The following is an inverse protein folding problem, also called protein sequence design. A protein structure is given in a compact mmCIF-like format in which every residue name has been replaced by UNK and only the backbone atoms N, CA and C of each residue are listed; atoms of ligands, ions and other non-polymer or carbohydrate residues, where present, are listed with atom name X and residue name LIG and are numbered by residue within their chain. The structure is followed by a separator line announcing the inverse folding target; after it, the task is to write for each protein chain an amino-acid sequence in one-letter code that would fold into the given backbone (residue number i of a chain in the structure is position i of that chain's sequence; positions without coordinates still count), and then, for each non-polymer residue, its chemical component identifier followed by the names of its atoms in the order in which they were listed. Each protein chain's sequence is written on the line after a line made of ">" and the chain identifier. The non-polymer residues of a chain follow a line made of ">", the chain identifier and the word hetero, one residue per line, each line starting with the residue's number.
data_IF_020471624848
#
_entry.id   IF_020471624848
#
_cell.length_a   1.000
_cell.length_b   1.000
_cell.length_c   1.000
_cell.angle_alpha   90.00
_cell.angle_beta   90.00
_cell.angle_gamma   90.00
#
_symmetry.space_group_name_H-M   'P 1'
#
loop_
_entity.id
_entity.type
_entity.pdbx_description
1 polymer ?
#
# COMPACT_ATOMS: atom_id res chain seq x y z
N UNK A 1 11.57 3.64 19.39
CA UNK A 1 11.90 3.06 18.25
C UNK A 1 11.29 1.35 19.09
N UNK A 2 10.35 0.70 18.24
CA UNK A 2 10.03 -0.10 18.85
C UNK A 2 11.19 -1.74 18.48
N UNK A 3 11.46 -2.00 18.76
CA UNK A 3 12.55 -3.19 18.96
C UNK A 3 11.79 -4.74 18.84
N UNK A 4 10.52 -4.35 18.31
CA UNK A 4 9.67 -5.70 18.15
C UNK A 4 10.08 -6.15 16.56
N UNK A 5 9.98 -7.88 16.38
CA UNK A 5 10.25 -8.88 15.55
C UNK A 5 9.45 -7.73 14.58
N UNK A 6 10.10 -7.74 12.80
CA UNK A 6 9.39 -7.23 11.91
C UNK A 6 7.80 -8.32 12.04
N UNK A 7 7.54 -9.52 11.94
CA UNK A 7 6.54 -11.02 12.02
C UNK A 7 5.88 -9.94 12.60
N UNK A 8 5.85 -10.03 14.08
CA UNK A 8 5.01 -9.38 14.81
C UNK A 8 4.45 -7.77 14.53
N UNK A 9 4.78 -6.90 13.91
CA UNK A 9 4.48 -5.88 13.72
C UNK A 9 4.06 -6.04 12.40
N UNK A 10 4.35 -6.96 11.44
CA UNK A 10 3.68 -6.98 10.32
C UNK A 10 1.94 -7.59 10.24
N UNK A 11 1.98 -8.94 11.30
CA UNK A 11 0.82 -9.55 11.65
C UNK A 11 0.04 -8.64 12.26
N UNK A 12 0.33 -7.77 13.42
CA UNK A 12 -0.66 -6.10 14.05
C UNK A 12 -1.38 -5.66 12.86
N UNK A 13 -0.36 -5.19 11.45
CA UNK A 13 -0.61 -4.45 10.65
C UNK A 13 -2.05 -5.21 9.60
N UNK A 14 -1.38 -6.32 9.64
CA UNK A 14 -2.53 -7.07 8.84
C UNK A 14 -3.59 -7.00 9.58
N UNK A 15 -4.12 -7.61 10.88
CA UNK A 15 -5.14 -7.73 11.64
C UNK A 15 -5.69 -6.36 11.65
N UNK A 16 -5.10 -5.28 11.90
CA UNK A 16 -5.99 -3.82 12.27
C UNK A 16 -6.55 -3.01 10.47
N UNK A 17 -5.52 -3.36 9.39
CA UNK A 17 -5.44 -3.17 7.89
C UNK A 17 -7.58 -3.53 7.73
N UNK A 18 -7.28 -5.00 8.15
CA UNK A 18 -8.75 -5.79 7.85
C UNK A 18 -9.71 -5.21 8.57
N UNK A 19 -9.88 -4.75 9.78
CA UNK A 19 -10.61 -4.43 10.64
C UNK A 19 -10.89 -2.64 10.47
N UNK A 20 -9.82 -1.67 9.81
CA UNK A 20 -10.34 -0.46 9.16
C UNK A 20 -10.46 -0.79 7.84
N UNK A 21 -10.81 -1.66 6.99
CA UNK A 21 -11.08 -1.65 5.80
C UNK A 21 -12.15 -0.92 5.64
N UNK A 22 -12.31 -0.10 4.15
CA UNK A 22 -13.47 1.03 4.07
C UNK A 22 -13.61 0.49 2.44
N UNK A 23 -14.47 0.19 1.82
CA UNK A 23 -15.10 -0.21 0.18
C UNK A 23 -14.02 -0.70 -0.46
N UNK A 24 -14.04 -0.95 -1.55
CA UNK A 24 -13.37 -2.44 -2.35
C UNK A 24 -11.95 -1.91 -2.00
N UNK A 25 -11.15 -0.83 -2.23
CA UNK A 25 -9.66 -0.71 -1.93
C UNK A 25 -9.21 -0.95 -1.07
N UNK A 26 -10.05 -0.46 -0.14
CA UNK A 26 -9.56 -0.54 1.09
C UNK A 26 -9.51 -2.46 1.74
N UNK A 27 -10.47 -2.99 1.20
CA UNK A 27 -10.47 -4.39 1.29
C UNK A 27 -9.24 -5.16 0.37
N UNK A 28 -8.91 -4.67 -0.63
CA UNK A 28 -8.11 -5.04 -1.23
C UNK A 28 -6.16 -5.06 -0.75
N UNK A 29 -6.51 -3.50 -0.32
CA UNK A 29 -5.07 -3.31 0.26
C UNK A 29 -5.32 -4.17 1.25
N UNK A 30 -5.79 -3.95 2.36
CA UNK A 30 -6.15 -5.41 3.66
C UNK A 30 -5.23 -6.97 2.96
N UNK A 31 -5.85 -7.21 2.01
CA UNK A 31 -5.68 -8.49 1.36
C UNK A 31 -4.23 -8.39 1.18
N UNK A 32 -3.51 -7.30 1.03
CA UNK A 32 -2.16 -7.15 -0.15
C UNK A 32 -1.42 -6.98 1.46
N UNK A 33 -1.74 -6.06 2.32
CA UNK A 33 -1.03 -6.07 3.49
C UNK A 33 -0.93 -7.62 4.58
N UNK A 34 -1.99 -8.57 3.99
CA UNK A 34 -2.28 -9.67 5.00
C UNK A 34 -1.25 -10.41 4.17
N UNK A 35 -1.06 -10.54 2.77
CA UNK A 35 -0.34 -11.30 2.11
C UNK A 35 1.48 -11.35 2.01
N UNK A 36 1.82 -10.05 2.69
CA UNK A 36 2.78 -9.61 3.03
C UNK A 36 3.31 -10.18 4.51
N UNK A 37 2.03 -10.30 5.52
CA UNK A 37 2.74 -10.14 6.88
C UNK A 37 2.69 -11.80 6.67
N UNK A 38 2.19 -12.67 5.90
CA UNK A 38 2.09 -14.39 6.07
C UNK A 38 3.93 -14.49 5.71
N UNK A 39 4.50 -13.57 4.91
CA UNK A 39 6.07 -13.86 4.63
C UNK A 39 6.43 -13.75 5.46
N UNK A 40 6.57 -12.47 5.94
CA UNK A 40 7.28 -11.79 7.01
C UNK A 40 7.21 -12.12 8.66
N UNK A 41 5.98 -13.50 9.09
CA UNK A 41 5.71 -13.37 10.34
C UNK A 41 6.67 -14.32 10.88
N UNK A 42 7.41 -15.38 10.16
CA UNK A 42 8.73 -15.83 10.77
C UNK A 42 9.75 -15.30 11.20
N UNK A 43 9.79 -13.78 10.50
CA UNK A 43 10.91 -12.98 10.60
C UNK A 43 11.03 -12.39 11.52
N UNK A 44 12.34 -12.03 12.12
CA UNK A 44 13.00 -11.06 12.87
C UNK A 44 13.13 -9.43 12.26
N UNK A 45 14.00 -9.49 11.19
CA UNK A 45 14.22 -8.67 10.49
C UNK A 45 13.87 -9.25 8.95
N UNK A 46 13.89 -8.26 8.14
CA UNK A 46 14.12 -9.16 6.53
C UNK A 46 15.04 -7.95 5.63
N UNK A 47 15.54 -8.93 4.98
CA UNK A 47 16.52 -8.32 3.50
C UNK A 47 15.26 -8.02 2.53
N UNK A 48 16.27 -7.35 1.69
CA UNK A 48 15.17 -7.23 0.36
C UNK A 48 14.78 -8.48 -0.28
N UNK A 49 15.38 -9.31 -0.10
CA UNK A 49 14.92 -10.43 -1.23
C UNK A 49 13.66 -11.10 -0.04
N UNK A 50 13.75 -11.31 0.88
CA UNK A 50 12.38 -11.41 1.83
C UNK A 50 11.22 -10.08 1.67
N UNK A 51 12.01 -9.01 1.64
CA UNK A 51 10.78 -8.17 0.80
C UNK A 51 10.17 -8.01 -0.16
N UNK A 52 10.78 -8.34 -1.11
CA UNK A 52 10.37 -8.88 -2.55
C UNK A 52 9.46 -9.70 -2.61
N UNK A 53 9.84 -10.86 -1.30
CA UNK A 53 8.61 -12.12 -1.63
C UNK A 53 7.48 -11.44 -0.87
N UNK A 54 7.94 -10.88 0.06
CA UNK A 54 6.35 -10.30 0.99
C UNK A 54 5.27 -9.31 -0.44
N UNK A 55 6.14 -8.71 -0.60
CA UNK A 55 5.33 -7.50 -1.90
C UNK A 55 4.46 -8.83 -3.29
N UNK A 56 5.36 -9.74 -3.48
CA UNK A 56 5.10 -10.33 -4.36
C UNK A 56 3.60 -11.45 -3.73
N UNK A 57 3.74 -11.79 -2.70
CA UNK A 57 2.60 -12.80 -1.81
C UNK A 57 1.37 -11.47 -1.37
N UNK A 58 2.16 -10.62 -1.29
CA UNK A 58 0.59 -9.55 -1.04
C UNK A 58 0.07 -8.87 -2.50
N UNK A 59 0.72 -8.90 -3.19
CA UNK A 59 0.43 -8.85 -4.79
C UNK A 59 -0.34 -10.29 -5.16
N UNK A 60 -0.04 -11.07 -4.72
CA UNK A 60 -0.95 -12.75 -5.28
C UNK A 60 -2.11 -12.78 -4.47
N UNK A 61 -1.99 -12.23 -2.91
CA UNK A 61 -3.47 -12.53 -2.18
C UNK A 61 -4.31 -11.51 -2.37
N UNK A 62 -4.00 -10.34 -2.80
CA UNK A 62 -5.00 -9.19 -3.38
C UNK A 62 -5.45 -9.95 -4.64
N UNK A 63 -5.07 -10.13 -6.01
CA UNK A 63 -5.45 -10.57 -7.04
C UNK A 63 -6.28 -11.36 -6.47
N UNK A 64 -5.94 -12.46 -6.17
CA UNK A 64 -7.27 -13.85 -5.31
C UNK A 64 -8.51 -13.14 -4.66
N UNK A 65 -8.59 -12.34 -4.27
CA UNK A 65 -9.76 -11.84 -3.60
C UNK A 65 -10.22 -10.94 -4.67
N UNK A 66 -10.28 -10.64 -5.48
CA UNK A 66 -10.97 -10.43 -6.20
C UNK A 66 -11.73 -10.79 -7.38
N UNK A 67 -12.56 -11.16 -7.49
CA UNK A 67 -13.24 -12.48 -9.01
C UNK A 67 -13.08 -11.87 -10.08
N UNK A 68 -13.02 -10.45 -10.46
CA UNK A 68 -12.82 -9.99 -11.75
C UNK A 68 -11.55 -8.98 -11.83
N UNK A 69 -10.24 -9.10 -11.67
CA UNK A 69 -9.52 -8.22 -11.56
C UNK A 69 -9.28 -7.15 -12.96
N UNK A 70 -9.43 -5.82 -12.58
CA UNK A 70 -9.40 -4.48 -13.15
C UNK A 70 -8.38 -4.02 -13.73
N UNK A 71 -7.32 -3.93 -15.13
CA UNK A 71 -6.44 -3.01 -15.17
C UNK A 71 -6.54 -1.79 -14.72
N UNK A 72 -5.79 -1.16 -14.24
CA UNK A 72 -5.84 0.49 -14.23
C UNK A 72 -6.04 0.71 -12.74
N UNK A 73 -6.18 -0.30 -11.99
CA UNK A 73 -6.58 0.29 -10.72
C UNK A 73 -5.50 -0.12 -9.80
N UNK A 74 -5.96 -0.22 -8.43
CA UNK A 74 -4.66 -0.07 -7.02
C UNK A 74 -3.69 -2.19 -7.33
N UNK A 75 -4.47 -3.30 -7.92
CA UNK A 75 -4.41 -4.32 -8.72
C UNK A 75 -2.94 -4.13 -9.51
N UNK A 76 -3.13 -3.15 -10.43
CA UNK A 76 -1.99 -2.90 -10.98
C UNK A 76 -0.77 -2.26 -10.59
N UNK A 77 -0.72 -1.44 -9.94
CA UNK A 77 -0.22 -0.74 -9.35
C UNK A 77 0.47 -1.98 -8.08
N UNK A 78 0.25 -2.83 -7.68
CA UNK A 78 0.56 -3.52 -6.73
C UNK A 78 1.22 -4.88 -7.57
N UNK A 79 0.53 -5.02 -8.26
CA UNK A 79 1.51 -6.15 -9.41
C UNK A 79 3.30 -5.41 -9.60
N UNK A 80 2.84 -3.77 -10.45
CA UNK A 80 3.88 -3.82 -11.05
C UNK A 80 5.59 -3.30 -10.12
N UNK A 81 4.60 -3.19 -8.40
CA UNK A 81 5.38 -3.05 -7.62
C UNK A 81 6.19 -4.33 -7.11
N UNK A 82 5.51 -5.36 -7.19
CA UNK A 82 6.06 -6.94 -7.70
C UNK A 82 6.99 -7.36 -8.38
N UNK A 83 6.51 -6.52 -9.44
CA UNK A 83 7.51 -7.18 -10.55
C UNK A 83 8.72 -6.29 -10.23
N UNK A 84 8.99 -5.34 -10.18
CA UNK A 84 10.16 -4.79 -10.19
C UNK A 84 10.50 -5.09 -8.66
N UNK A 85 10.02 -5.13 -7.57
CA UNK A 85 11.26 -5.85 -6.61
C UNK A 85 11.43 -7.51 -6.29
N UNK A 86 11.13 -8.00 -7.69
CA UNK A 86 11.55 -9.07 -7.78
C UNK A 86 12.82 -9.08 -8.86
N UNK A 87 12.87 -7.96 -9.88
CA UNK A 87 13.69 -7.54 -10.75
C UNK A 87 14.92 -7.24 -9.89
N UNK A 88 14.82 -6.55 -8.94
CA UNK A 88 15.50 -5.82 -8.32
C UNK A 88 16.41 -6.63 -6.93
N UNK A 89 15.92 -8.15 -6.22
CA UNK A 89 16.04 -8.47 -5.09
C UNK A 89 17.65 -9.39 -5.28
N UNK A 90 18.15 -9.56 -6.34
CA UNK A 90 19.24 -10.12 -6.68
C UNK A 90 20.03 -9.31 -6.73
N UNK A 91 20.32 -7.75 -6.97
CA UNK A 91 20.81 -6.81 -6.90
C UNK A 91 21.94 -6.38 -5.75
N UNK A 92 23.06 -6.15 -5.50
CA UNK A 92 23.70 -5.76 -4.51
C UNK A 92 23.47 -4.07 -4.05
N UNK A 93 21.67 -3.88 -3.34
CA UNK A 93 20.86 -2.39 -2.97
C UNK A 93 21.16 -2.73 -1.59
N UNK A 94 21.41 -1.16 -1.06
CA UNK A 94 20.29 -1.31 0.38
C UNK A 94 19.59 -0.53 0.34
N UNK A 95 18.54 -1.50 0.94
CA UNK A 95 17.18 -1.16 1.80
C UNK A 95 16.47 0.45 0.89
N UNK A 96 16.71 1.25 0.98
CA UNK A 96 16.11 2.67 0.67
C UNK A 96 16.58 2.62 -0.80
N UNK A 97 18.02 2.13 -1.06
CA UNK A 97 18.04 2.60 -2.51
C UNK A 97 16.85 1.39 -3.61
N UNK A 98 16.77 -0.22 -2.91
CA UNK A 98 15.73 -0.44 -3.36
C UNK A 98 14.20 -0.21 -3.64
N UNK A 99 14.15 0.38 -2.48
CA UNK A 99 12.73 0.47 -2.43
C UNK A 99 12.54 2.34 -3.13
N UNK A 100 13.51 3.17 -3.08
CA UNK A 100 13.05 4.24 -4.39
C UNK A 100 13.06 3.50 -5.91
N UNK A 101 13.29 2.45 -6.06
CA UNK A 101 13.08 2.56 -7.20
C UNK A 101 12.33 1.58 -8.01
N UNK A 102 11.97 0.86 -6.88
CA UNK A 102 10.52 -0.02 -6.75
C UNK A 102 9.70 1.09 -6.61
N UNK A 103 9.84 2.13 -5.54
CA UNK A 103 8.22 3.36 -5.85
C UNK A 103 8.39 3.77 -6.90
N UNK A 104 9.48 4.04 -7.85
CA UNK A 104 9.59 5.30 -9.05
C UNK A 104 9.19 4.15 -10.32
N UNK A 105 9.21 3.13 -10.22
CA UNK A 105 8.41 2.48 -10.85
C UNK A 105 7.09 2.29 -10.97
N UNK A 106 6.59 2.28 -9.69
CA UNK A 106 4.93 2.07 -9.20
C UNK A 106 4.33 3.53 -9.75
N UNK A 107 4.97 4.41 -9.59
CA UNK A 107 4.97 5.94 -9.69
C UNK A 107 4.55 5.93 -11.28
N UNK A 108 5.38 5.21 -12.17
CA UNK A 108 5.31 5.20 -13.68
C UNK A 108 3.83 4.66 -13.80
N UNK A 109 3.58 3.30 -13.60
CA UNK A 109 2.76 2.79 -13.76
C UNK A 109 1.43 3.28 -13.09
N UNK A 110 1.83 3.92 -12.12
CA UNK A 110 -0.06 4.67 -11.35
C UNK A 110 -0.31 5.85 -12.84
N UNK A 111 1.10 6.55 -12.67
CA UNK A 111 0.44 7.63 -13.98
C UNK A 111 -0.14 6.90 -15.65
N UNK A 112 0.26 5.76 -15.61
CA UNK A 112 -0.66 5.27 -17.15
C UNK A 112 -1.33 4.73 -17.00
N UNK A 113 -2.27 4.93 -15.78
CA UNK A 113 -3.81 4.05 -15.21
C UNK A 113 -5.15 5.41 -15.88
N UNK A 114 -4.37 6.57 -15.95
CA UNK A 114 -5.20 7.08 -16.57
C UNK A 114 -5.86 6.65 -17.80
N UNK A 115 -4.99 6.21 -18.74
CA UNK A 115 -5.04 5.78 -20.25
C UNK A 115 -5.88 4.35 -20.38
N UNK A 116 -5.81 3.78 -18.77
CA UNK A 116 -6.13 2.14 -18.81
C UNK A 116 -8.03 2.06 -18.61
N UNK A 117 -8.47 3.08 -17.64
CA UNK A 117 -9.98 3.02 -17.65
C UNK A 117 -10.63 4.24 -18.04
N UNK A 118 -11.48 4.29 -18.96
CA UNK A 118 -12.31 5.40 -19.55
C UNK A 118 -12.49 6.01 -18.73
N UNK A 119 -12.85 5.68 -17.40
CA UNK A 119 -13.69 6.86 -16.18
C UNK A 119 -12.64 7.73 -15.54
N UNK A 120 -10.78 7.06 -15.73
CA UNK A 120 -9.79 8.46 -15.06
C UNK A 120 -9.51 8.82 -16.65
N UNK A 121 -9.51 8.51 -17.51
CA UNK A 121 -9.22 9.00 -18.79
C UNK A 121 -10.43 10.48 -18.82
N UNK A 122 -11.69 10.42 -18.71
CA UNK A 122 -12.69 11.11 -18.87
C UNK A 122 -12.30 12.22 -17.35
N UNK A 123 -12.02 11.85 -15.90
CA UNK A 123 -11.97 12.93 -15.13
C UNK A 123 -10.36 13.28 -15.03
N UNK A 124 -9.69 12.63 -16.46
CA UNK A 124 -8.11 13.37 -15.82
C UNK A 124 -7.62 12.72 -14.95
N UNK A 125 -7.59 11.63 -14.15
CA UNK A 125 -7.25 11.71 -12.79
C UNK A 125 -6.51 9.73 -12.81
N UNK A 126 -5.48 9.90 -11.96
CA UNK A 126 -4.74 8.68 -11.82
C UNK A 126 -5.96 7.56 -10.98
N UNK A 127 -5.79 6.27 -10.54
CA UNK A 127 -6.07 5.39 -9.46
C UNK A 127 -6.37 6.28 -8.20
N UNK A 128 -6.82 6.02 -7.85
CA UNK A 128 -6.87 6.89 -6.24
C UNK A 128 -6.62 5.76 -5.10
N UNK A 129 -6.82 4.34 -5.66
CA UNK A 129 -6.57 3.41 -4.28
C UNK A 129 -5.00 3.02 -5.12
N UNK A 130 -4.73 3.13 -6.05
CA UNK A 130 -2.89 2.83 -6.70
C UNK A 130 -2.22 4.29 -5.76
N UNK A 131 -3.00 5.49 -6.21
CA UNK A 131 -2.24 6.68 -5.06
C UNK A 131 -1.86 6.62 -4.03
N UNK A 132 -3.13 5.76 -3.45
CA UNK A 132 -2.81 5.88 -1.65
C UNK A 132 -1.92 4.80 -1.67
N UNK A 133 -2.18 3.27 -1.90
CA UNK A 133 -0.68 2.37 -2.05
C UNK A 133 0.53 3.20 -2.52
N UNK A 134 0.34 4.07 -3.17
CA UNK A 134 2.13 4.77 -3.62
C UNK A 134 2.54 5.73 -2.37
N UNK A 135 1.47 6.07 -1.97
CA UNK A 135 2.12 7.18 -0.71
C UNK A 135 2.45 6.50 0.98
N UNK A 136 1.71 4.75 0.62
CA UNK A 136 2.60 4.24 2.28
C UNK A 136 3.59 3.81 1.81
N UNK A 137 4.29 3.21 0.87
CA UNK A 137 5.10 3.15 0.55
C UNK A 137 6.26 4.18 0.15
N UNK A 138 5.71 5.77 -0.31
CA UNK A 138 6.54 6.60 -0.13
C UNK A 138 6.66 7.44 1.05
N UNK A 139 6.30 6.70 2.46
CA UNK A 139 5.89 7.17 3.53
C UNK A 139 7.42 6.55 4.62
N UNK A 140 6.71 4.92 3.90
CA UNK A 140 8.24 3.66 4.53
C UNK A 140 9.50 4.39 4.28
N UNK A 141 9.63 4.41 3.03
CA UNK A 141 10.61 5.09 2.27
C UNK A 141 11.51 6.73 3.17
N UNK A 142 10.61 7.29 3.59
CA UNK A 142 10.73 8.64 3.84
C UNK A 142 11.18 8.14 5.55
N UNK A 143 10.91 7.24 5.90
CA UNK A 143 11.51 6.46 7.51
C UNK A 143 12.48 5.96 7.73
N UNK A 144 12.89 5.34 6.25
CA UNK A 144 13.88 4.52 6.14
C UNK A 144 15.24 5.74 5.76
N UNK A 145 15.07 6.56 5.38
CA UNK A 145 16.03 7.69 4.91
C UNK A 145 16.08 8.98 6.22
N UNK A 146 15.04 9.32 6.72
CA UNK A 146 15.25 10.32 7.92
C UNK A 146 14.87 9.81 9.48
N UNK A 147 14.83 8.50 9.99
CA UNK A 147 14.50 7.97 10.59
C UNK A 147 13.06 8.86 11.58
N UNK A 148 12.25 9.37 10.66
CA UNK A 148 11.68 9.96 11.48
C UNK A 148 9.83 9.63 11.07
N UNK A 149 9.29 9.93 11.91
CA UNK A 149 7.58 9.78 11.48
C UNK A 149 7.10 10.81 11.14
N UNK A 150 6.30 11.00 9.84
CA UNK A 150 6.00 12.19 9.46
C UNK A 150 3.89 12.24 10.37
N UNK A 151 4.29 13.58 11.35
CA UNK A 151 2.99 13.20 11.93
C UNK A 151 1.86 14.15 11.06
N UNK A 152 0.88 13.45 10.86
CA UNK A 152 -0.24 14.04 10.04
C UNK A 152 -1.11 14.46 11.06
N UNK A 153 -0.81 16.03 11.09
CA UNK A 153 -2.25 16.69 11.89
C UNK A 153 -3.37 16.42 10.82
N UNK A 154 -4.32 15.75 11.84
CA UNK A 154 -5.53 15.29 11.72
C UNK A 154 -6.36 16.41 12.48
N UNK A 155 -7.08 17.22 10.93
CA UNK A 155 -7.77 17.78 11.29
C UNK A 155 -8.95 17.66 11.94
N UNK A 156 -9.52 17.66 13.14
CA UNK A 156 -10.86 17.09 13.32
C UNK A 156 -11.89 17.80 12.92
N UNK A 157 -12.75 17.05 11.86
CA UNK A 157 -13.59 17.90 11.22
C UNK A 157 -14.37 17.57 12.47
N UNK A 158 -14.67 19.16 13.60
CA UNK A 158 -16.29 19.22 14.38
C UNK A 158 -17.35 18.58 13.53
N UNK A 159 -17.94 17.48 14.10
CA UNK A 159 -19.20 16.92 13.03
C UNK A 159 -20.22 18.51 13.74
N UNK A 160 -20.61 19.66 13.40
CA UNK A 160 -22.09 20.01 13.35
C UNK A 160 -23.19 19.05 13.44
N UNK A 161 -23.16 19.13 14.78
CA UNK A 161 -24.69 18.01 15.10
C UNK A 161 -25.92 19.05 14.57
N UNK A 162 -26.60 18.41 13.76
CA UNK A 162 -27.73 19.29 13.22
C UNK A 162 -28.86 19.86 14.11
N UNK A 163 -29.26 21.00 14.03
CA UNK A 163 -30.02 21.43 14.86
C UNK A 163 -31.68 20.68 14.74
N UNK A 164 -32.06 19.98 15.76
CA UNK A 164 -33.57 19.56 15.78
C UNK A 164 -34.25 20.61 15.37
N UNK A 165 -35.37 20.28 14.54
CA UNK A 165 -36.04 21.44 14.18
C UNK A 165 -36.90 21.43 15.06
N UNK A 166 -37.69 22.73 15.36
CA UNK A 166 -38.24 22.93 16.85
C UNK A 166 -39.97 23.11 16.02
N UNK A 167 -40.31 22.17 17.25
CA UNK A 167 -42.12 21.91 17.19
C UNK A 167 -42.75 23.17 16.96
N UNK A 168 -43.24 23.41 16.33
CA UNK A 168 -44.73 24.25 16.59
C UNK A 168 -46.08 23.54 16.58
#
# INVERSE_FOLDING_TARGET
>A
LTTQPVGVISDKMASASLRGARGNSGVILSQFIRGMAKQLKPLEEADIKQVADAIKSGADVAYAAVMKPTEGTILTVMRALSDKALELCGQELEMPAFLEQVIAYGNEVLAKTIDMLPKLKQANVVDAGGKGLMTLFEGALYFLQNNEVIEVQTKEKKAEEPEAPAAQ
#
